data_IF_586117613543
#
_entry.id   IF_586117613543
#
_cell.length_a   1.000
_cell.length_b   1.000
_cell.length_c   1.000
_cell.angle_alpha   90.00
_cell.angle_beta   90.00
_cell.angle_gamma   90.00
#
_symmetry.space_group_name_H-M   'P 1'
#
loop_
_entity.id
_entity.type
_entity.pdbx_description
1 polymer ?
#
# COMPACT_ATOMS: atom_id res chain seq x y z
N UNK A 1 6.34 -10.25 -2.61
CA UNK A 1 6.62 -9.06 -2.01
C UNK A 1 7.62 -7.71 -2.49
N UNK A 2 8.40 -8.38 -3.10
CA UNK A 2 10.15 -7.98 -3.32
C UNK A 2 9.70 -6.89 -4.35
N UNK A 3 8.67 -6.99 -5.61
CA UNK A 3 8.66 -6.01 -6.40
C UNK A 3 8.01 -4.75 -5.91
N UNK A 4 6.87 -4.54 -4.98
CA UNK A 4 6.27 -3.78 -4.87
C UNK A 4 7.48 -3.21 -3.84
N UNK A 5 8.29 -3.30 -2.82
CA UNK A 5 9.46 -3.46 -2.00
C UNK A 5 10.42 -2.57 -2.82
N UNK A 6 10.83 -2.54 -3.61
CA UNK A 6 11.56 -2.33 -4.58
C UNK A 6 11.07 -1.10 -5.76
N UNK A 7 9.80 -0.99 -5.83
CA UNK A 7 9.14 0.26 -6.71
C UNK A 7 9.36 1.54 -5.62
N UNK A 8 8.65 1.48 -3.98
CA UNK A 8 8.94 1.98 -3.15
C UNK A 8 10.07 2.66 -2.69
N UNK A 9 11.26 2.00 -2.39
CA UNK A 9 12.69 2.23 -2.64
C UNK A 9 13.22 2.77 -3.77
N UNK A 10 12.44 2.86 -5.32
CA UNK A 10 12.96 3.69 -6.54
C UNK A 10 12.72 4.92 -6.83
N UNK A 11 11.29 5.45 -5.59
CA UNK A 11 9.97 6.69 -5.78
C UNK A 11 11.67 7.96 -5.28
N UNK A 12 11.33 9.20 -5.72
CA UNK A 12 11.69 10.17 -5.92
C UNK A 12 11.61 10.99 -4.20
N UNK A 13 11.77 9.47 -3.37
CA UNK A 13 11.79 10.00 -1.70
C UNK A 13 13.28 9.17 -1.20
N UNK A 14 13.89 9.78 -0.18
CA UNK A 14 14.91 8.89 -0.09
C UNK A 14 14.17 7.66 1.24
N UNK A 15 15.09 6.73 0.93
CA UNK A 15 14.85 5.54 1.85
C UNK A 15 13.72 5.17 3.07
N UNK A 16 12.87 4.69 2.95
CA UNK A 16 12.02 4.73 4.35
C UNK A 16 11.76 6.08 4.70
N UNK A 17 11.62 7.25 3.90
CA UNK A 17 11.03 8.17 4.47
C UNK A 17 9.80 8.20 4.70
N UNK A 18 9.19 7.34 4.63
CA UNK A 18 7.03 7.61 4.62
C UNK A 18 7.32 6.65 5.39
N UNK A 19 8.30 5.85 6.49
CA UNK A 19 7.63 5.15 7.06
C UNK A 19 6.64 4.21 6.91
N UNK A 20 5.60 4.31 8.06
CA UNK A 20 4.51 3.40 8.23
C UNK A 20 3.82 3.33 7.07
N UNK A 21 3.61 4.29 6.03
CA UNK A 21 2.79 4.35 5.15
C UNK A 21 3.46 3.62 3.91
N UNK A 22 5.02 3.33 3.60
CA UNK A 22 5.58 2.12 2.92
C UNK A 22 4.98 1.53 3.37
N UNK A 23 4.78 0.50 4.62
CA UNK A 23 4.38 -0.14 5.08
C UNK A 23 3.20 -0.84 4.63
N UNK A 24 1.69 -0.26 4.99
CA UNK A 24 1.05 -0.32 4.27
C UNK A 24 0.56 -0.08 3.41
N UNK A 25 1.34 0.46 1.71
CA UNK A 25 1.35 0.34 0.74
C UNK A 25 2.02 -0.98 0.02
N UNK A 26 3.13 -1.62 0.95
CA UNK A 26 3.26 -2.40 0.76
C UNK A 26 2.24 -3.86 1.23
N UNK A 27 1.47 -3.73 2.23
CA UNK A 27 0.71 -4.94 2.44
C UNK A 27 -0.75 -4.44 1.71
N UNK A 28 -1.02 -3.66 1.46
CA UNK A 28 -2.16 -3.28 0.02
C UNK A 28 -1.82 -4.02 -1.13
N UNK A 29 -0.34 -3.76 -1.78
CA UNK A 29 -0.16 -4.05 -2.99
C UNK A 29 0.14 -6.05 -3.02
N UNK A 30 0.25 -6.68 -1.95
CA UNK A 30 0.40 -7.64 -1.72
C UNK A 30 -0.42 -8.54 -1.55
N UNK A 31 -1.93 -7.45 -1.20
CA UNK A 31 -3.07 -8.00 -0.65
C UNK A 31 -4.12 -8.30 -2.10
N UNK A 32 -3.32 -7.16 -2.86
CA UNK A 32 -4.59 -6.53 -4.32
C UNK A 32 -3.87 -7.88 -5.29
N UNK A 33 -2.21 -8.22 -5.53
CA UNK A 33 -1.39 -8.35 -6.32
C UNK A 33 -1.15 -7.40 -7.12
N UNK A 34 -1.23 -6.07 -6.62
CA UNK A 34 -0.68 -4.85 -8.19
C UNK A 34 0.31 -4.12 -6.95
N UNK A 35 1.17 -3.62 -8.03
CA UNK A 35 2.31 -2.94 -7.67
C UNK A 35 1.50 -1.69 -6.97
N UNK A 36 0.82 -1.30 -7.96
CA UNK A 36 0.03 0.33 -8.06
C UNK A 36 -1.16 0.12 -8.20
N UNK A 37 -1.97 -0.46 -6.54
CA UNK A 37 -3.45 -0.57 -6.63
C UNK A 37 -4.30 0.42 -6.50
N UNK A 38 -5.52 0.88 -7.55
CA UNK A 38 -6.10 1.54 -7.12
C UNK A 38 -6.89 1.72 -5.95
N UNK A 39 -7.42 2.29 -5.19
CA UNK A 39 -8.42 2.34 -4.03
C UNK A 39 -9.56 3.14 -3.85
N UNK A 40 -10.39 2.65 -5.29
CA UNK A 40 -11.52 3.67 -5.45
C UNK A 40 -12.80 2.48 -4.52
N UNK A 41 -13.77 3.30 -4.55
CA UNK A 41 -15.23 2.43 -4.05
C UNK A 41 -14.92 1.97 -2.80
N UNK A 42 -14.48 2.80 -1.56
CA UNK A 42 -14.31 2.30 -0.35
C UNK A 42 -15.57 2.17 0.33
N UNK A 43 -15.85 1.54 1.01
CA UNK A 43 -16.79 1.29 1.60
C UNK A 43 -16.91 0.68 3.00
N UNK A 44 -17.89 1.18 3.91
CA UNK A 44 -17.83 1.30 5.70
C UNK A 44 -19.05 -0.18 5.83
N UNK A 45 -19.27 -0.91 6.67
CA UNK A 45 -20.32 -1.74 6.82
C UNK A 45 -20.75 -1.22 8.15
N UNK A 46 -21.92 -0.86 8.88
CA UNK A 46 -21.76 -0.50 10.53
C UNK A 46 -22.94 -1.70 10.94
N UNK A 47 -22.55 -2.40 11.90
CA UNK A 47 -23.51 -3.27 12.23
C UNK A 47 -23.70 -2.84 13.56
N UNK A 48 -25.12 -2.97 14.07
CA UNK A 48 -25.81 -2.70 15.21
C UNK A 48 -26.22 -3.60 15.59
N UNK A 49 -26.73 -4.15 17.19
CA UNK A 49 -27.36 -5.24 17.71
C UNK A 49 -27.85 -4.43 19.13
#
# INVERSE_FOLDING_TARGET
MDRAQKRLDNLTKPLGSLGRLEELARRIAGITGKENPSLKNKVIFTMAA
#
